data_IF_077023583929
#
_entry.id   IF_077023583929
#
_cell.length_a   1.000
_cell.length_b   1.000
_cell.length_c   1.000
_cell.angle_alpha   90.00
_cell.angle_beta   90.00
_cell.angle_gamma   90.00
#
_symmetry.space_group_name_H-M   'P 1'
#
loop_
_entity.id
_entity.type
_entity.pdbx_description
1 polymer ?
#
# COMPACT_ATOMS: atom_id res chain seq x y z
N UNK A 1 -5.42 28.34 3.65
CA UNK A 1 -5.53 26.88 3.34
C UNK A 1 -4.46 26.12 4.43
N UNK A 2 -4.50 24.98 4.69
CA UNK A 2 -3.84 24.69 4.92
C UNK A 2 -3.08 23.48 4.35
N UNK A 3 -1.08 23.65 4.24
CA UNK A 3 -0.84 22.81 2.89
C UNK A 3 -1.10 21.75 3.72
N UNK A 4 -1.06 21.09 1.99
CA UNK A 4 -1.47 19.48 1.87
C UNK A 4 -0.30 18.98 2.57
N UNK A 5 -0.86 18.40 3.64
CA UNK A 5 0.35 16.98 3.78
C UNK A 5 -0.01 15.55 3.40
N UNK A 6 -0.03 15.53 2.06
CA UNK A 6 -0.39 14.18 1.29
C UNK A 6 0.81 14.11 0.37
N UNK A 7 1.42 13.09 0.65
CA UNK A 7 2.57 12.38 -0.65
C UNK A 7 1.76 12.20 -1.63
N UNK A 8 3.03 11.86 -2.80
CA UNK A 8 2.37 10.86 -3.67
C UNK A 8 3.50 10.09 -4.03
N UNK A 9 3.47 8.92 -4.56
CA UNK A 9 4.87 8.01 -4.61
C UNK A 9 4.26 7.51 -6.08
N UNK A 10 5.44 7.46 -6.84
CA UNK A 10 5.35 7.15 -8.71
C UNK A 10 6.02 5.84 -8.98
N UNK A 11 5.65 4.51 -9.31
CA UNK A 11 6.52 3.94 -10.09
C UNK A 11 6.98 4.26 -10.95
N UNK A 12 9.04 3.63 -10.84
CA UNK A 12 9.17 3.66 -11.78
C UNK A 12 9.79 2.77 -13.07
N UNK A 13 8.92 3.32 -14.09
CA UNK A 13 8.22 2.65 -15.28
C UNK A 13 9.28 1.13 -16.29
N UNK A 14 10.74 1.28 -15.53
CA UNK A 14 11.60 0.38 -15.98
C UNK A 14 11.97 -0.44 -15.13
N UNK A 15 12.25 -0.22 -13.93
CA UNK A 15 12.53 -0.72 -12.74
C UNK A 15 11.82 -0.71 -11.44
N UNK A 16 10.59 -0.63 -11.84
CA UNK A 16 9.03 -0.21 -10.91
C UNK A 16 8.89 -1.58 -10.64
N UNK A 17 8.51 -2.87 -10.98
CA UNK A 17 8.36 -4.05 -10.63
C UNK A 17 9.45 -4.84 -10.71
N UNK A 18 9.99 -5.88 -9.00
CA UNK A 18 10.87 -6.83 -8.95
C UNK A 18 9.87 -8.02 -9.49
N UNK A 19 10.78 -9.25 -10.51
CA UNK A 19 10.82 -10.07 -10.67
C UNK A 19 11.13 -11.18 -10.82
N UNK A 20 10.43 -12.13 -10.09
CA UNK A 20 11.10 -13.24 -9.43
C UNK A 20 11.43 -14.43 -10.83
N UNK A 21 12.18 -14.70 -11.73
CA UNK A 21 12.40 -15.20 -12.54
C UNK A 21 13.80 -16.37 -12.56
N UNK A 22 13.22 -17.54 -12.64
CA UNK A 22 14.27 -19.23 -12.46
C UNK A 22 15.13 -18.63 -10.94
N UNK A 23 14.92 -18.43 -9.63
CA UNK A 23 15.44 -17.83 -8.63
C UNK A 23 16.46 -16.61 -8.54
N UNK A 24 16.15 -15.77 -9.97
CA UNK A 24 16.79 -14.23 -9.82
C UNK A 24 16.08 -13.57 -9.47
N UNK A 25 16.13 -12.12 -8.98
CA UNK A 25 15.86 -11.19 -8.59
C UNK A 25 16.08 -10.31 -9.99
N UNK A 26 14.79 -9.82 -10.57
CA UNK A 26 15.18 -8.85 -11.99
C UNK A 26 13.97 -7.47 -11.54
N UNK A 27 14.41 -6.38 -11.90
CA UNK A 27 13.89 -5.31 -11.81
C UNK A 27 13.83 -5.25 -13.22
N UNK A 28 12.30 -4.87 -13.43
CA UNK A 28 12.17 -4.70 -14.76
C UNK A 28 10.72 -3.61 -15.29
N UNK A 29 10.15 -3.75 -16.46
CA UNK A 29 8.57 -2.63 -16.68
C UNK A 29 7.35 -3.96 -15.82
N UNK A 30 6.74 -2.86 -15.36
CA UNK A 30 5.62 -3.98 -14.70
C UNK A 30 4.33 -4.23 -15.87
N UNK A 31 3.83 -5.45 -15.74
CA UNK A 31 3.28 -6.09 -16.63
C UNK A 31 2.39 -4.77 -17.31
N UNK A 32 1.48 -3.94 -16.93
CA UNK A 32 0.61 -3.42 -17.72
C UNK A 32 1.26 -1.64 -17.81
N UNK A 33 0.96 -0.79 -18.53
CA UNK A 33 1.24 0.63 -18.23
C UNK A 33 0.51 1.53 -17.20
N UNK A 34 -0.67 0.47 -17.05
CA UNK A 34 -1.94 1.19 -15.51
C UNK A 34 -1.12 0.71 -14.13
N UNK A 35 -0.27 -0.23 -14.36
CA UNK A 35 0.86 -0.28 -12.74
C UNK A 35 1.11 1.05 -12.62
N UNK A 36 2.07 1.82 -13.48
CA UNK A 36 2.66 2.71 -12.98
C UNK A 36 1.56 3.95 -12.99
N UNK A 37 1.49 4.43 -12.26
CA UNK A 37 0.33 5.13 -11.63
C UNK A 37 0.60 5.71 -10.49
N UNK A 38 0.46 7.59 -10.06
CA UNK A 38 0.63 8.32 -8.96
C UNK A 38 -0.45 7.80 -8.13
N UNK A 39 -0.18 7.28 -6.63
CA UNK A 39 -0.82 7.31 -5.47
C UNK A 39 -0.65 7.81 -4.69
N UNK A 40 -1.36 8.82 -4.24
CA UNK A 40 -1.72 9.70 -3.48
C UNK A 40 -1.51 9.13 -1.86
N UNK A 41 -1.19 9.76 -0.93
CA UNK A 41 -0.76 9.26 -0.04
C UNK A 41 -1.11 10.03 1.64
N UNK A 42 -2.07 9.36 2.43
CA UNK A 42 -2.42 9.70 4.03
C UNK A 42 -1.16 10.51 4.83
N UNK A 43 -1.83 11.14 5.46
CA UNK A 43 -0.52 12.15 6.20
C UNK A 43 0.18 11.14 6.75
N UNK A 44 -0.22 10.10 7.75
CA UNK A 44 0.34 9.22 8.38
C UNK A 44 1.20 8.74 8.00
N UNK A 45 0.85 7.69 6.75
CA UNK A 45 1.55 7.14 5.63
C UNK A 45 2.72 7.30 5.08
N UNK A 46 2.81 8.89 4.79
CA UNK A 46 3.79 9.77 4.25
C UNK A 46 4.63 9.84 5.63
N UNK A 47 4.49 10.11 7.36
CA UNK A 47 4.99 10.02 8.25
C UNK A 47 5.97 9.27 8.30
N UNK A 48 5.51 7.45 7.90
CA UNK A 48 6.10 6.50 8.82
C UNK A 48 6.97 5.90 7.65
N UNK A 49 6.56 6.65 5.79
CA UNK A 49 7.56 6.50 4.61
C UNK A 49 8.59 7.15 5.20
N UNK A 50 8.63 8.34 5.03
CA UNK A 50 10.11 9.71 5.59
C UNK A 50 11.10 8.60 6.95
N UNK A 51 10.06 8.20 7.76
CA UNK A 51 10.75 7.76 8.93
C UNK A 51 11.50 6.83 8.62
N UNK A 52 11.12 5.70 7.82
CA UNK A 52 11.90 4.61 7.40
C UNK A 52 12.73 5.34 6.45
N UNK A 53 12.50 5.92 5.20
CA UNK A 53 13.52 6.36 4.23
C UNK A 53 15.10 6.89 4.70
N UNK A 54 14.62 7.57 5.89
CA UNK A 54 15.87 7.90 6.63
C UNK A 54 16.69 7.26 7.56
N UNK A 55 16.26 5.39 7.87
CA UNK A 55 16.80 4.40 8.37
C UNK A 55 18.24 3.90 7.57
N UNK A 56 18.13 4.42 5.91
CA UNK A 56 18.60 4.03 5.39
C UNK A 56 19.42 4.74 4.18
N UNK A 57 20.19 4.54 3.37
CA UNK A 57 20.85 5.12 1.60
C UNK A 57 20.25 3.99 0.94
N UNK A 58 19.93 3.48 0.95
CA UNK A 58 19.65 2.50 -0.26
C UNK A 58 18.70 2.97 -1.25
N UNK A 59 18.99 3.03 -2.31
CA UNK A 59 18.03 2.94 -3.62
C UNK A 59 16.94 3.12 -3.77
N UNK A 60 16.11 1.51 -2.97
CA UNK A 60 14.80 0.91 -2.78
C UNK A 60 13.96 1.46 -1.26
N UNK A 61 12.83 1.42 -1.51
CA UNK A 61 11.77 2.26 -0.35
C UNK A 61 12.11 0.31 0.79
N UNK A 62 12.12 -0.38 0.63
CA UNK A 62 11.93 -1.78 1.37
C UNK A 62 13.24 -2.65 0.97
N UNK A 63 13.87 -3.14 1.69
CA UNK A 63 15.21 -3.25 1.62
C UNK A 63 15.59 -4.83 2.73
N UNK A 64 16.40 -5.63 3.11
CA UNK A 64 16.77 -6.32 3.60
C UNK A 64 17.51 -5.93 5.05
N UNK A 65 17.89 -6.50 5.62
CA UNK A 65 19.19 -5.54 6.96
C UNK A 65 20.47 -5.57 5.76
N UNK A 66 20.39 -6.79 4.93
CA UNK A 66 21.70 -6.63 4.08
C UNK A 66 21.74 -5.68 3.05
N UNK A 67 20.62 -4.86 2.42
CA UNK A 67 20.67 -4.22 2.16
C UNK A 67 19.97 -4.49 0.74
N UNK A 68 19.54 -5.99 0.73
CA UNK A 68 19.33 -7.40 -0.54
C UNK A 68 17.56 -6.80 -0.95
N UNK A 69 17.36 -6.90 -2.07
CA UNK A 69 15.48 -6.92 -2.49
C UNK A 69 15.14 -8.33 -1.69
N UNK A 70 13.58 -7.59 -1.34
CA UNK A 70 13.06 -9.12 -0.56
C UNK A 70 12.38 -10.26 -1.54
N UNK A 71 13.06 -11.45 -1.25
CA UNK A 71 12.52 -12.51 -2.17
C UNK A 71 11.13 -12.50 -1.83
N UNK A 72 9.59 -12.54 -2.71
CA UNK A 72 8.18 -12.27 -1.61
C UNK A 72 8.08 -14.30 -1.08
N UNK A 73 8.64 -14.80 -1.12
CA UNK A 73 8.73 -16.25 0.47
C UNK A 73 9.00 -16.38 1.43
N UNK A 74 10.58 -15.32 1.12
CA UNK A 74 11.57 -15.31 2.64
C UNK A 74 10.32 -13.88 2.94
N UNK A 75 9.90 -13.13 2.61
CA UNK A 75 9.10 -12.17 3.31
C UNK A 75 7.79 -12.23 3.62
N UNK A 76 7.30 -13.38 3.02
CA UNK A 76 5.72 -14.16 3.99
C UNK A 76 6.02 -15.17 4.71
N UNK A 77 6.81 -15.48 4.91
CA UNK A 77 7.93 -16.79 5.84
C UNK A 77 8.45 -16.23 7.38
N UNK A 78 9.40 -14.91 7.00
CA UNK A 78 10.13 -14.46 7.65
C UNK A 78 9.39 -13.02 9.15
N UNK A 79 8.34 -12.36 7.94
CA UNK A 79 7.64 -11.22 8.28
C UNK A 79 6.04 -11.06 8.67
N UNK A 80 5.72 -11.63 7.23
CA UNK A 80 4.37 -11.35 7.51
C UNK A 80 3.77 -12.27 8.30
N UNK A 81 3.99 -13.86 7.80
CA UNK A 81 3.16 -15.11 9.06
C UNK A 81 3.30 -14.63 10.35
N UNK A 82 4.88 -14.69 10.65
CA UNK A 82 4.58 -14.10 11.97
C UNK A 82 4.35 -12.85 12.95
N UNK A 83 4.12 -11.76 12.01
CA UNK A 83 2.99 -10.42 12.06
C UNK A 83 1.78 -10.93 12.13
N UNK A 84 1.34 -11.87 11.74
CA UNK A 84 -0.43 -12.06 11.02
C UNK A 84 -0.70 -12.88 12.21
N UNK A 85 -0.01 -14.31 12.59
CA UNK A 85 -0.10 -15.11 12.85
C UNK A 85 0.38 -15.39 14.44
N UNK A 86 1.06 -14.55 14.90
CA UNK A 86 2.04 -14.35 15.99
C UNK A 86 3.10 -15.13 15.68
N UNK A 87 3.78 -15.05 16.83
CA UNK A 87 5.34 -15.64 17.16
C UNK A 87 4.94 -16.70 17.40
N UNK A 88 6.05 -18.32 17.15
CA UNK A 88 5.59 -19.52 18.08
C UNK A 88 6.05 -19.47 19.39
N UNK A 89 6.94 -18.50 19.68
CA UNK A 89 7.15 -18.53 21.38
C UNK A 89 6.37 -17.09 22.24
N UNK A 90 5.13 -16.64 21.56
CA UNK A 90 4.09 -16.08 22.37
C UNK A 90 4.52 -14.58 22.77
N UNK A 91 5.65 -14.44 21.95
CA UNK A 91 6.24 -12.52 22.11
C UNK A 91 5.35 -11.51 21.20
N UNK A 92 5.16 -12.06 20.21
CA UNK A 92 3.89 -11.39 19.12
C UNK A 92 2.80 -12.24 19.25
N UNK A 93 1.49 -11.59 20.05
CA UNK A 93 0.12 -11.72 19.17
C UNK A 93 -0.57 -12.14 18.16
N UNK A 94 -1.25 -13.22 17.79
CA UNK A 94 -2.20 -12.91 16.54
C UNK A 94 -2.80 -11.71 16.22
N UNK A 95 -2.71 -11.35 15.18
CA UNK A 95 -3.45 -9.72 14.31
C UNK A 95 -4.70 -10.50 13.65
N UNK A 96 -4.65 -11.18 12.80
CA UNK A 96 -5.17 -11.80 12.03
C UNK A 96 -4.78 -13.12 11.15
N UNK A 97 -5.06 -14.08 11.97
CA UNK A 97 -4.50 -15.37 11.55
C UNK A 97 -4.48 -16.19 10.38
N UNK A 98 -3.76 -16.40 9.45
CA UNK A 98 -3.60 -17.15 7.88
C UNK A 98 -4.24 -15.78 7.05
N UNK A 99 -3.90 -14.74 7.40
CA UNK A 99 -4.16 -13.18 6.70
C UNK A 99 -3.06 -13.46 5.31
N UNK A 100 -3.43 -13.35 3.73
CA UNK A 100 -2.53 -13.22 3.31
C UNK A 100 -1.80 -11.86 2.97
N UNK A 101 -0.99 -11.46 2.30
CA UNK A 101 -0.37 -10.26 1.72
C UNK A 101 -1.19 -9.47 0.86
N UNK A 102 -1.96 -10.14 0.21
CA UNK A 102 -2.88 -9.75 -1.16
C UNK A 102 -4.37 -9.23 -0.17
N UNK A 103 -4.97 -10.13 0.33
CA UNK A 103 -6.32 -9.50 1.49
C UNK A 103 -6.00 -7.75 2.00
N UNK A 104 -5.00 -7.50 2.36
CA UNK A 104 -4.41 -5.93 2.11
C UNK A 104 -4.89 -4.97 1.47
N UNK A 105 -5.09 -5.69 -0.23
CA UNK A 105 -5.49 -4.99 -1.20
C UNK A 105 -7.00 -5.35 -1.41
N UNK A 106 -7.50 -6.45 -1.22
CA UNK A 106 -8.88 -6.90 -0.77
C UNK A 106 -9.20 -5.61 0.30
N UNK A 107 -9.06 -5.60 1.44
CA UNK A 107 -9.30 -4.75 2.63
C UNK A 107 -9.21 -3.37 2.10
N UNK A 108 -8.70 -2.93 1.35
CA UNK A 108 -8.44 -1.76 0.78
C UNK A 108 -9.35 -1.33 0.13
N UNK A 109 -9.80 -2.13 -0.99
CA UNK A 109 -10.66 -1.99 -1.69
C UNK A 109 -12.24 -1.83 -0.62
N UNK A 110 -12.27 -2.89 -0.03
CA UNK A 110 -13.43 -3.18 0.80
C UNK A 110 -13.86 -1.49 1.90
N UNK A 111 -12.84 -0.97 2.62
CA UNK A 111 -12.65 0.38 3.20
C UNK A 111 -12.79 1.23 1.73
N UNK A 112 -12.94 1.62 0.80
CA UNK A 112 -13.24 2.51 -0.25
C UNK A 112 -14.99 2.15 -0.55
N UNK A 113 -15.28 1.24 -0.64
CA UNK A 113 -16.73 0.76 -0.64
C UNK A 113 -17.56 1.72 0.21
N UNK A 114 -16.89 1.09 1.79
CA UNK A 114 -17.71 1.54 2.98
C UNK A 114 -17.64 3.61 3.04
N UNK A 115 -15.84 3.52 2.78
CA UNK A 115 -16.02 5.04 2.27
C UNK A 115 -17.09 5.98 1.34
N UNK A 116 -17.68 5.15 0.75
CA UNK A 116 -18.96 5.47 -0.42
C UNK A 116 -17.49 6.09 -1.90
N UNK A 117 -16.48 6.15 -1.90
CA UNK A 117 -15.38 6.40 -2.95
C UNK A 117 -16.00 5.82 -4.41
N UNK A 118 -16.31 6.97 -5.37
CA UNK A 118 -16.98 6.15 -6.34
C UNK A 118 -15.82 4.94 -7.25
N UNK A 119 -16.86 3.82 -7.77
CA UNK A 119 -16.20 2.79 -8.59
C UNK A 119 -15.07 3.65 -8.96
N UNK A 120 -15.50 4.57 -10.14
CA UNK A 120 -13.86 5.15 -11.03
C UNK A 120 -12.50 5.36 -10.01
N UNK A 121 -12.88 5.97 -8.85
CA UNK A 121 -11.83 6.16 -8.23
C UNK A 121 -11.02 4.80 -7.51
N UNK A 122 -11.78 3.91 -7.11
CA UNK A 122 -11.38 2.82 -6.40
C UNK A 122 -10.95 2.17 -7.91
N UNK A 123 -11.07 1.74 -9.08
CA UNK A 123 -10.66 1.53 -10.13
C UNK A 123 -9.32 2.26 -10.38
N UNK A 124 -8.97 3.11 -10.27
CA UNK A 124 -7.53 4.32 -10.87
C UNK A 124 -6.94 3.78 -9.46
N UNK A 125 -7.25 3.90 -7.90
CA UNK A 125 -6.49 3.45 -7.19
C UNK A 125 -5.64 2.45 -7.20
N UNK A 126 -6.64 1.04 -7.37
CA UNK A 126 -6.02 -0.05 -7.34
C UNK A 126 -5.14 -0.14 -9.14
N UNK A 127 -5.87 0.24 -10.06
CA UNK A 127 -4.66 0.06 -11.31
C UNK A 127 -5.70 -0.90 -12.01
N UNK A 128 -6.79 -1.01 -12.26
CA UNK A 128 -7.89 -1.56 -12.80
C UNK A 128 -8.59 -0.83 -13.95
N UNK A 129 -8.67 -1.31 -14.90
CA UNK A 129 -9.24 -1.46 -16.17
C UNK A 129 -10.82 -0.96 -15.90
N UNK A 130 -11.84 -0.27 -15.82
CA UNK A 130 -13.16 0.19 -16.07
C UNK A 130 -13.43 -0.72 -17.27
N UNK A 131 -14.39 -1.45 -17.47
CA UNK A 131 -15.20 -1.97 -18.89
C UNK A 131 -16.40 -0.77 -19.64
N UNK A 132 -15.95 -1.09 -20.61
CA UNK A 132 -17.20 -0.08 -21.35
C UNK A 132 -17.13 1.56 -21.10
N UNK A 133 -18.52 2.02 -21.25
CA UNK A 133 -18.42 3.43 -21.56
C UNK A 133 -18.17 3.87 -20.36
N UNK A 134 -18.20 3.42 -19.27
CA UNK A 134 -17.83 3.95 -17.57
C UNK A 134 -16.11 4.10 -18.24
N UNK A 135 -15.37 3.63 -18.42
CA UNK A 135 -13.85 4.03 -18.98
C UNK A 135 -13.33 4.88 -18.92
N UNK A 136 -14.16 5.42 -20.33
CA UNK A 136 -14.29 6.38 -21.18
C UNK A 136 -14.42 7.88 -20.54
N UNK A 137 -16.01 8.27 -19.72
CA UNK A 137 -15.75 8.80 -19.29
C UNK A 137 -15.34 9.40 -17.27
N UNK A 138 -13.94 8.26 -17.18
CA UNK A 138 -14.03 8.26 -16.01
C UNK A 138 -13.06 8.89 -15.07
N UNK A 139 -13.13 10.58 -15.22
CA UNK A 139 -12.28 11.50 -14.82
C UNK A 139 -12.72 11.47 -13.49
N UNK A 140 -11.17 10.67 -12.47
CA UNK A 140 -11.27 11.22 -11.28
C UNK A 140 -10.17 12.50 -10.74
N UNK A 141 -11.52 13.64 -10.00
CA UNK A 141 -10.46 14.59 -9.75
C UNK A 141 -10.01 14.62 -8.53
N UNK A 142 -8.69 15.69 -8.55
CA UNK A 142 -7.97 15.62 -6.98
C UNK A 142 -8.95 15.42 -5.79
N UNK A 143 -10.09 16.13 -5.85
CA UNK A 143 -11.26 16.28 -4.55
C UNK A 143 -11.42 14.84 -4.24
N UNK A 144 -11.56 13.88 -5.34
CA UNK A 144 -12.37 12.57 -4.85
C UNK A 144 -10.91 12.12 -4.98
N UNK A 145 -9.58 12.22 -5.00
CA UNK A 145 -8.52 11.81 -4.56
C UNK A 145 -7.94 11.84 -3.30
N UNK A 146 -8.52 12.78 -2.66
CA UNK A 146 -8.29 13.54 -1.66
C UNK A 146 -9.53 13.10 -0.75
N UNK A 147 -10.23 12.66 -0.67
CA UNK A 147 -11.52 12.26 -0.42
C UNK A 147 -11.26 10.51 0.17
N UNK A 148 -10.59 9.93 -0.53
CA UNK A 148 -9.83 8.82 -0.55
C UNK A 148 -8.79 8.37 0.66
N UNK A 149 -7.64 9.64 0.87
CA UNK A 149 -6.74 9.37 1.71
C UNK A 149 -7.06 10.08 3.25
N UNK A 150 -8.63 11.25 2.67
CA UNK A 150 -8.52 11.74 4.08
C UNK A 150 -9.30 10.37 4.40
N UNK A 151 -9.95 9.15 4.18
CA UNK A 151 -10.63 8.66 4.72
C UNK A 151 -10.44 7.24 5.31
N UNK A 152 -8.40 6.98 4.70
CA UNK A 152 -7.52 6.02 5.29
C UNK A 152 -7.01 6.84 6.35
N UNK A 153 -6.61 8.48 6.70
CA UNK A 153 -6.07 9.32 7.68
C UNK A 153 -7.57 9.33 8.98
N UNK A 154 -8.53 9.18 8.70
CA UNK A 154 -9.71 9.62 9.66
C UNK A 154 -9.77 8.07 10.57
N UNK A 155 -9.50 6.81 9.59
CA UNK A 155 -8.98 5.37 9.96
C UNK A 155 -8.29 5.06 11.05
N UNK A 156 -7.05 5.65 10.62
CA UNK A 156 -6.19 5.67 11.11
C UNK A 156 -5.82 6.06 12.60
N UNK A 157 -6.34 7.40 12.74
CA UNK A 157 -6.97 8.53 14.22
C UNK A 157 -7.72 7.21 14.75
N UNK A 158 -8.68 6.58 14.65
CA UNK A 158 -9.47 6.22 15.07
C UNK A 158 -9.02 5.31 15.92
N UNK A 159 -8.35 4.35 15.19
CA UNK A 159 -7.45 2.74 15.46
C UNK A 159 -5.97 3.48 16.39
N UNK A 160 -5.26 4.26 16.48
CA UNK A 160 -4.34 4.90 17.16
C UNK A 160 -4.77 5.83 18.41
N UNK A 161 -6.44 5.46 18.37
CA UNK A 161 -6.50 6.31 19.95
C UNK A 161 -7.20 4.93 20.71
N UNK A 162 -6.63 4.14 20.76
CA UNK A 162 -7.01 3.09 22.31
C UNK A 162 -7.88 3.73 23.56
N UNK A 163 -8.51 2.86 23.76
CA UNK A 163 -9.52 3.55 24.31
C UNK A 163 -8.76 3.86 25.63
N UNK A 164 -9.17 5.20 25.72
CA UNK A 164 -8.94 5.66 27.45
C UNK A 164 -10.64 6.03 28.37
N UNK A 165 -11.33 5.47 27.31
CA UNK A 165 -12.98 5.58 28.19
C UNK A 165 -13.57 4.02 28.47
N UNK A 166 -12.88 2.93 28.84
CA UNK A 166 -14.17 2.03 29.12
C UNK A 166 -13.37 1.62 30.57
#
# INVERSE_FOLDING_TARGET
MPPELHGRIFGRYNVGALHEVSGKLELGSPKTPAAVRPILLPPFLVARLREHLESHDHSHVFVGEDGGLYRRSNFSRRFWRPATDGSPDGLVAPVIPGMHFHDLRHTHKTWMIEDSVPEAAQAKRLGHRLPGVRGIYSHVTPIVEQRLVDGLQKRWERTAKPELER
#
